data_IF_699878919098
#
_entry.id   IF_699878919098
#
_cell.length_a   1.000
_cell.length_b   1.000
_cell.length_c   1.000
_cell.angle_alpha   90.00
_cell.angle_beta   90.00
_cell.angle_gamma   90.00
#
_symmetry.space_group_name_H-M   'P 1'
#
loop_
_entity.id
_entity.type
_entity.pdbx_description
1 polymer ?
#
# COMPACT_ATOMS: atom_id res chain seq x y z
N UNK A 1 16.00 16.44 -16.14
CA UNK A 1 17.07 16.56 -14.42
C UNK A 1 15.15 16.56 -14.02
N UNK A 2 14.85 16.06 -12.82
CA UNK A 2 13.89 16.60 -12.12
C UNK A 2 14.15 17.96 -11.50
N UNK A 3 13.18 18.90 -11.58
CA UNK A 3 13.46 20.39 -11.38
C UNK A 3 12.76 20.46 -10.43
N UNK A 4 11.23 19.77 -9.69
CA UNK A 4 10.51 20.33 -8.90
C UNK A 4 9.46 18.52 -8.31
N UNK A 5 9.23 18.75 -7.53
CA UNK A 5 8.96 17.26 -6.71
C UNK A 5 7.38 17.81 -5.90
N UNK A 6 6.47 16.93 -6.22
CA UNK A 6 5.54 17.42 -5.06
C UNK A 6 5.45 15.98 -4.46
N UNK A 7 4.91 16.33 -3.02
CA UNK A 7 4.97 15.34 -2.21
C UNK A 7 3.71 14.59 -2.13
N UNK A 8 3.29 13.59 -2.17
CA UNK A 8 1.36 13.55 -1.72
C UNK A 8 1.68 12.24 -1.06
N UNK A 9 1.74 13.18 0.44
CA UNK A 9 2.12 12.29 2.02
C UNK A 9 1.88 13.38 2.87
N UNK A 10 2.12 13.08 4.01
CA UNK A 10 2.03 14.48 5.02
C UNK A 10 2.82 13.63 6.02
N UNK A 11 2.95 14.55 6.96
CA UNK A 11 3.61 14.40 8.41
C UNK A 11 5.23 14.25 8.59
N UNK A 12 5.90 13.16 9.04
CA UNK A 12 7.23 13.12 9.48
C UNK A 12 7.82 12.65 7.45
N UNK A 13 7.28 12.08 7.07
CA UNK A 13 6.90 11.20 5.74
C UNK A 13 7.47 12.30 4.58
N UNK A 14 6.79 13.01 4.56
CA UNK A 14 6.68 14.81 3.93
C UNK A 14 8.15 15.19 4.19
N UNK A 15 8.18 15.51 5.40
CA UNK A 15 9.59 16.64 5.64
C UNK A 15 11.07 15.75 5.31
N UNK A 16 10.39 14.41 5.52
CA UNK A 16 12.11 13.47 5.41
C UNK A 16 12.36 13.97 3.16
N UNK A 17 11.33 13.70 2.94
CA UNK A 17 11.39 13.61 1.51
C UNK A 17 11.48 15.13 0.94
N UNK A 18 10.93 16.35 1.73
CA UNK A 18 10.83 17.57 1.43
C UNK A 18 12.74 17.69 1.59
N UNK A 19 13.23 17.48 2.89
CA UNK A 19 14.69 17.64 3.15
C UNK A 19 15.76 17.13 2.11
N UNK A 20 15.35 15.65 1.85
CA UNK A 20 16.21 15.12 0.37
C UNK A 20 15.76 15.80 -0.77
N UNK A 21 15.22 16.24 -1.19
CA UNK A 21 14.74 16.87 -2.55
C UNK A 21 15.50 18.49 -2.57
N UNK A 22 15.37 18.97 -1.37
CA UNK A 22 16.21 20.36 -0.98
C UNK A 22 17.95 20.31 -1.34
N UNK A 23 18.48 19.23 -0.50
CA UNK A 23 19.92 18.86 -0.74
C UNK A 23 20.41 18.62 -2.22
N UNK A 24 19.52 18.09 -3.10
CA UNK A 24 19.35 17.41 -4.34
C UNK A 24 19.24 18.72 -5.34
N UNK A 25 18.75 20.50 -4.80
CA UNK A 25 18.49 21.08 -5.55
C UNK A 25 16.87 21.12 -6.69
N UNK A 26 16.24 20.37 -5.79
CA UNK A 26 14.81 20.16 -6.09
C UNK A 26 13.86 20.72 -5.52
N UNK A 27 13.59 21.66 -6.17
CA UNK A 27 12.30 22.68 -5.76
C UNK A 27 11.23 21.50 -5.17
N UNK A 28 10.84 22.01 -4.01
CA UNK A 28 9.45 20.99 -3.16
C UNK A 28 7.81 21.58 -3.57
N UNK A 29 6.80 20.77 -3.67
CA UNK A 29 5.59 21.10 -3.81
C UNK A 29 5.07 20.23 -2.41
N UNK A 30 4.50 20.43 -1.23
CA UNK A 30 3.65 20.06 -0.04
C UNK A 30 2.19 19.88 -0.85
N UNK A 31 1.59 19.24 -0.60
CA UNK A 31 -0.13 19.13 -0.62
C UNK A 31 -0.56 19.02 1.21
N UNK A 32 -1.60 19.60 1.66
CA UNK A 32 -2.27 19.40 2.54
C UNK A 32 -3.71 19.69 2.72
N UNK A 33 -4.57 18.76 4.13
CA UNK A 33 -5.57 19.15 4.18
C UNK A 33 -5.31 19.84 5.12
N UNK A 34 -7.20 20.52 4.84
CA UNK A 34 -7.15 21.73 5.87
C UNK A 34 -6.82 21.56 7.36
N UNK A 35 -6.66 20.12 7.90
CA UNK A 35 -5.98 19.76 9.52
C UNK A 35 -4.94 19.66 9.22
N UNK A 36 -4.46 20.03 8.50
CA UNK A 36 -2.84 20.00 8.36
C UNK A 36 -2.20 21.60 8.25
N UNK A 37 -2.50 22.01 8.14
CA UNK A 37 -2.17 23.24 7.45
C UNK A 37 -1.06 24.20 8.30
N UNK A 38 -1.37 23.77 9.13
CA UNK A 38 -0.62 24.30 10.48
C UNK A 38 1.14 23.74 10.80
N UNK A 39 1.28 22.91 10.01
CA UNK A 39 1.82 21.31 10.21
C UNK A 39 3.34 21.69 9.91
N UNK A 40 4.24 21.48 10.03
CA UNK A 40 5.80 22.02 9.45
C UNK A 40 6.24 21.64 8.58
N UNK A 41 5.66 20.44 7.74
CA UNK A 41 6.10 20.40 6.50
C UNK A 41 5.69 20.91 5.26
N UNK A 42 4.31 21.62 5.88
CA UNK A 42 3.79 23.01 5.00
C UNK A 42 4.46 23.94 4.67
N UNK A 43 4.96 24.30 5.84
CA UNK A 43 6.01 25.45 6.35
C UNK A 43 7.35 24.92 5.57
N UNK A 44 7.92 23.85 5.47
CA UNK A 44 9.19 23.28 4.57
C UNK A 44 9.34 23.29 3.63
N UNK A 45 8.20 23.23 2.84
CA UNK A 45 8.43 23.28 1.46
C UNK A 45 8.65 24.63 1.18
N UNK A 46 8.86 24.46 -0.46
CA UNK A 46 9.01 25.68 -1.23
C UNK A 46 7.62 26.31 -1.68
N UNK A 47 6.71 25.21 -2.12
CA UNK A 47 5.29 25.74 -2.07
C UNK A 47 4.23 24.98 -0.95
N UNK A 48 3.18 25.42 -1.11
CA UNK A 48 2.09 24.24 -0.39
C UNK A 48 0.84 24.36 -1.01
N UNK A 49 -0.01 23.43 -1.34
CA UNK A 49 -1.25 23.63 -1.86
C UNK A 49 -2.45 23.18 -1.05
N UNK A 50 -3.64 23.51 -0.76
CA UNK A 50 -4.13 22.55 -0.04
C UNK A 50 -5.35 21.77 -1.18
N UNK A 51 -5.20 20.58 -0.60
CA UNK A 51 -6.01 19.37 -1.46
C UNK A 51 -7.51 18.85 -0.91
N UNK A 52 -8.19 20.01 -0.15
CA UNK A 52 -9.28 19.74 0.80
C UNK A 52 -9.55 19.66 2.01
N UNK A 53 -10.37 18.90 2.59
CA UNK A 53 -11.08 18.81 3.92
C UNK A 53 -10.15 17.41 4.74
N UNK A 54 -10.28 17.66 6.19
CA UNK A 54 -9.60 16.60 6.97
C UNK A 54 -9.87 15.35 6.54
N UNK A 55 -10.98 14.74 6.32
CA UNK A 55 -10.85 13.49 6.13
C UNK A 55 -10.19 12.60 4.76
N UNK A 56 -9.19 11.93 4.80
CA UNK A 56 -8.31 11.72 3.73
C UNK A 56 -9.14 10.96 2.83
N UNK A 57 -10.12 10.59 2.75
CA UNK A 57 -11.07 10.41 1.38
C UNK A 57 -10.96 11.53 0.29
N UNK A 58 -11.35 12.07 1.11
CA UNK A 58 -11.26 13.73 0.29
C UNK A 58 -10.06 14.51 -0.08
N UNK A 59 -9.20 13.87 0.28
CA UNK A 59 -7.76 15.07 0.29
C UNK A 59 -7.05 13.76 -0.55
N UNK A 60 -5.87 13.36 0.80
CA UNK A 60 -4.49 12.46 0.55
C UNK A 60 -5.04 11.30 -0.43
N UNK A 61 -6.70 10.75 -0.46
CA UNK A 61 -6.51 9.82 -1.09
C UNK A 61 -7.58 10.20 -2.36
N UNK A 62 -7.94 11.23 -2.17
CA UNK A 62 -8.21 11.48 -3.91
C UNK A 62 -6.97 12.23 -5.25
N UNK A 63 -7.35 10.89 -5.71
CA UNK A 63 -6.51 11.35 -7.06
C UNK A 63 -6.26 12.26 -8.22
N UNK A 64 -7.56 12.77 -7.90
CA UNK A 64 -8.12 14.16 -9.09
C UNK A 64 -7.80 15.20 -8.36
N UNK A 65 -7.54 15.53 -6.86
CA UNK A 65 -7.15 16.24 -6.71
C UNK A 65 -5.78 16.39 -6.05
N UNK A 66 -4.81 15.68 -5.74
CA UNK A 66 -3.32 15.17 -6.22
C UNK A 66 -3.24 15.77 -7.59
N UNK A 67 -3.94 15.16 -8.53
CA UNK A 67 -3.46 15.61 -10.18
C UNK A 67 -3.49 16.94 -10.19
N UNK A 68 -4.83 17.49 -9.97
CA UNK A 68 -4.68 19.16 -9.72
C UNK A 68 -4.08 19.61 -9.52
N UNK A 69 -3.61 19.35 -8.14
CA UNK A 69 -2.33 20.05 -7.32
C UNK A 69 -0.80 19.82 -8.12
N UNK A 70 -0.64 18.49 -8.66
CA UNK A 70 0.64 18.70 -9.85
C UNK A 70 0.37 19.57 -10.78
N UNK A 71 -0.36 19.71 -11.83
CA UNK A 71 -0.75 20.53 -12.39
C UNK A 71 -0.64 22.12 -12.06
N UNK A 72 -1.05 22.42 -10.96
CA UNK A 72 -1.63 23.86 -10.48
C UNK A 72 -0.20 24.22 -10.43
N UNK A 73 0.62 23.95 -9.97
CA UNK A 73 2.30 23.85 -9.47
C UNK A 73 3.23 23.23 -10.46
N UNK A 74 2.90 23.15 -11.68
CA UNK A 74 3.62 22.59 -12.81
C UNK A 74 4.92 21.54 -12.04
N UNK A 75 4.55 20.85 -11.33
CA UNK A 75 5.28 19.70 -10.65
C UNK A 75 6.08 18.70 -11.58
N UNK A 76 7.15 18.65 -11.96
CA UNK A 76 7.79 17.72 -12.99
C UNK A 76 7.90 16.54 -12.43
N UNK A 77 7.49 15.87 -10.94
CA UNK A 77 7.35 14.74 -10.34
C UNK A 77 6.50 14.65 -9.01
N UNK A 78 5.81 13.67 -8.96
CA UNK A 78 5.06 13.32 -7.69
C UNK A 78 5.66 11.67 -7.14
N UNK A 79 5.97 12.27 -5.61
CA UNK A 79 6.35 11.32 -4.84
C UNK A 79 5.48 11.12 -3.76
N UNK A 80 4.84 9.51 -3.57
CA UNK A 80 3.85 9.77 -2.57
C UNK A 80 3.96 9.18 -1.74
N UNK A 81 5.50 9.11 -0.84
CA UNK A 81 5.89 8.57 0.19
C UNK A 81 5.44 6.46 0.39
N UNK A 82 5.14 6.73 1.71
CA UNK A 82 4.33 5.48 1.84
C UNK A 82 2.67 5.56 2.19
N UNK A 83 1.63 4.76 2.45
CA UNK A 83 0.60 4.85 2.23
C UNK A 83 -0.23 5.42 1.51
N UNK A 84 -1.36 5.87 2.10
CA UNK A 84 -2.08 6.48 1.22
C UNK A 84 -2.14 6.38 -0.34
N UNK A 85 -2.23 6.53 -1.18
CA UNK A 85 -1.63 6.34 -2.96
C UNK A 85 -0.66 6.27 -3.06
N UNK A 86 0.28 5.48 -2.57
CA UNK A 86 1.62 4.90 -2.69
C UNK A 86 1.98 3.79 -3.32
N UNK A 87 1.10 2.60 -2.99
CA UNK A 87 0.72 1.34 -3.48
C UNK A 87 -0.47 0.98 -4.65
N UNK A 88 -1.10 2.15 -4.93
CA UNK A 88 -2.05 2.14 -5.48
C UNK A 88 -1.65 2.11 -7.29
N UNK A 89 -2.06 1.30 -7.84
CA UNK A 89 -0.99 1.21 -9.40
C UNK A 89 -2.11 1.83 -10.38
N UNK A 90 -3.33 2.58 -10.11
CA UNK A 90 -4.09 3.58 -11.03
C UNK A 90 -3.46 4.22 -11.03
N UNK A 91 -3.16 5.14 -9.77
CA UNK A 91 -2.83 6.76 -9.33
C UNK A 91 -1.42 6.98 -10.28
N UNK A 92 -0.66 5.55 -10.01
CA UNK A 92 1.10 6.02 -10.62
C UNK A 92 0.52 5.74 -12.23
N UNK A 93 -0.25 5.16 -12.80
CA UNK A 93 -0.42 5.03 -14.24
C UNK A 93 -1.36 6.56 -14.64
N UNK A 94 -1.95 6.82 -13.60
CA UNK A 94 -2.52 8.44 -14.24
C UNK A 94 -1.95 9.22 -13.74
N UNK A 95 -0.81 9.42 -13.33
CA UNK A 95 0.50 10.98 -13.06
C UNK A 95 1.24 10.34 -14.17
N UNK A 96 2.04 9.29 -14.54
CA UNK A 96 2.04 8.90 -15.94
C UNK A 96 1.68 9.00 -16.91
N UNK A 97 0.56 8.99 -17.36
CA UNK A 97 -0.28 9.39 -18.41
C UNK A 97 -0.26 11.14 -18.15
N UNK A 98 -0.65 11.85 -17.66
CA UNK A 98 -0.55 13.16 -17.58
C UNK A 98 0.63 13.80 -17.96
N UNK A 99 1.35 12.49 -17.78
CA UNK A 99 3.15 13.25 -18.36
C UNK A 99 4.10 13.66 -17.73
N UNK A 100 3.82 13.22 -15.77
CA UNK A 100 4.55 13.71 -14.86
C UNK A 100 5.54 12.01 -13.91
N UNK A 101 6.80 13.01 -13.53
CA UNK A 101 7.21 11.38 -13.29
C UNK A 101 7.10 10.90 -12.44
N UNK A 102 6.55 9.87 -12.28
CA UNK A 102 6.50 8.78 -10.95
C UNK A 102 7.49 8.72 -10.74
N UNK A 103 7.64 8.86 -8.87
CA UNK A 103 8.73 8.53 -8.39
C UNK A 103 8.38 7.64 -7.23
N UNK A 104 8.45 6.22 -7.63
CA UNK A 104 7.99 4.99 -7.09
C UNK A 104 8.25 3.80 -7.90
N UNK A 105 7.73 2.88 -7.11
CA UNK A 105 7.70 1.41 -7.96
C UNK A 105 6.62 1.44 -9.25
N UNK A 106 7.27 1.33 -10.52
CA UNK A 106 6.79 0.81 -11.89
C UNK A 106 4.71 0.21 -11.28
N UNK A 107 3.86 0.97 -12.50
CA UNK A 107 2.67 0.28 -11.73
C UNK A 107 2.72 -0.74 -12.15
N UNK A 108 2.65 -1.81 -12.96
CA UNK A 108 2.78 -3.22 -13.23
C UNK A 108 4.01 -4.01 -12.18
N UNK A 109 4.80 -3.42 -11.16
CA UNK A 109 5.49 -3.66 -10.34
C UNK A 109 4.12 -3.48 -8.58
N UNK A 110 3.35 -2.56 -8.56
CA UNK A 110 2.93 -2.26 -7.87
C UNK A 110 1.91 -3.23 -7.87
N UNK A 111 0.98 -3.35 -8.79
CA UNK A 111 0.03 -4.29 -9.34
C UNK A 111 0.36 -6.01 -8.80
N UNK A 112 1.59 -6.34 -9.59
CA UNK A 112 2.40 -7.68 -9.31
C UNK A 112 2.24 -8.02 -7.70
N UNK A 113 2.64 -6.86 -7.13
CA UNK A 113 2.93 -7.17 -5.96
C UNK A 113 2.05 -6.88 -4.48
N UNK A 114 0.89 -6.19 -5.17
CA UNK A 114 -0.32 -5.66 -4.31
C UNK A 114 -1.02 -6.62 -3.69
N UNK A 115 -0.97 -8.19 -4.51
CA UNK A 115 -1.59 -9.59 -3.67
C UNK A 115 -0.77 -10.41 -3.08
N UNK A 116 -0.93 -10.94 -1.87
CA UNK A 116 0.18 -11.02 -1.11
C UNK A 116 0.41 -12.97 -1.98
N UNK A 117 -0.73 -13.57 -2.75
CA UNK A 117 -0.81 -14.74 -3.27
C UNK A 117 0.39 -14.54 -4.41
N UNK A 118 0.16 -13.85 -5.22
CA UNK A 118 0.54 -13.64 -6.74
C UNK A 118 2.17 -12.98 -6.40
N UNK A 119 2.22 -11.84 -5.06
CA UNK A 119 3.98 -11.85 -4.96
C UNK A 119 4.40 -13.20 -4.49
N UNK A 120 3.71 -14.06 -3.75
CA UNK A 120 4.52 -15.48 -3.76
C UNK A 120 4.93 -16.23 -4.66
N UNK A 121 3.71 -16.27 -5.54
CA UNK A 121 4.02 -16.97 -6.65
C UNK A 121 5.41 -16.62 -7.66
N UNK A 122 5.19 -15.21 -7.61
CA UNK A 122 6.25 -14.16 -8.51
C UNK A 122 7.16 -14.39 -7.94
N UNK A 123 7.85 -14.21 -6.73
CA UNK A 123 9.11 -14.72 -5.82
C UNK A 123 9.55 -15.67 -6.00
N UNK A 124 8.72 -16.93 -6.11
CA UNK A 124 9.33 -18.76 -6.25
C UNK A 124 9.64 -18.74 -7.37
N UNK A 125 8.84 -18.14 -8.67
CA UNK A 125 9.15 -18.72 -9.88
C UNK A 125 10.24 -17.66 -10.34
N UNK A 126 10.59 -17.17 -9.87
CA UNK A 126 11.96 -16.08 -9.82
C UNK A 126 13.30 -16.62 -9.13
N UNK A 127 13.30 -17.91 -7.96
CA UNK A 127 14.18 -18.64 -6.74
C UNK A 127 14.34 -17.84 -6.19
N UNK A 128 13.17 -16.95 -5.75
CA UNK A 128 13.47 -15.98 -4.24
C UNK A 128 12.80 -16.59 -3.23
N UNK A 129 13.41 -17.47 -2.01
CA UNK A 129 13.23 -17.90 -1.09
C UNK A 129 11.99 -17.35 -0.21
N UNK A 130 10.76 -17.70 0.03
CA UNK A 130 9.45 -17.51 0.43
C UNK A 130 9.29 -18.50 1.78
N UNK A 131 8.41 -17.47 2.39
CA UNK A 131 7.81 -18.42 3.55
C UNK A 131 7.25 -19.77 3.35
N UNK A 132 7.53 -21.00 3.49
CA UNK A 132 6.60 -21.96 3.27
C UNK A 132 4.96 -21.75 3.90
N UNK A 133 3.93 -21.68 2.75
CA UNK A 133 2.56 -21.83 2.97
C UNK A 133 1.95 -22.34 1.41
N UNK A 134 0.53 -22.06 1.66
CA UNK A 134 -0.62 -22.35 0.31
C UNK A 134 -1.53 -21.22 0.67
N UNK A 135 -1.30 -20.67 -0.90
CA UNK A 135 -2.25 -19.78 -1.94
C UNK A 135 -2.49 -20.57 -2.99
N UNK A 136 -3.56 -21.26 -3.13
CA UNK A 136 -3.74 -22.00 -3.75
C UNK A 136 -5.49 -21.45 -3.99
N UNK A 137 -6.17 -21.52 -4.88
CA UNK A 137 -7.19 -21.26 -5.89
C UNK A 137 -8.40 -21.89 -5.02
N UNK A 138 -8.13 -23.02 -4.53
CA UNK A 138 -9.05 -23.84 -3.09
C UNK A 138 -9.04 -23.53 -1.84
N UNK A 139 -10.57 -22.95 -1.91
CA UNK A 139 -10.29 -22.30 -0.28
C UNK A 139 -11.48 -22.96 0.40
N UNK A 140 -11.35 -24.57 0.10
CA UNK A 140 -11.99 -25.24 0.60
C UNK A 140 -11.53 -25.52 2.06
N UNK A 141 -12.35 -25.97 3.23
CA UNK A 141 -11.95 -25.77 4.61
C UNK A 141 -11.12 -26.83 4.85
N UNK A 142 -11.60 -28.32 4.02
CA UNK A 142 -10.18 -29.41 4.01
C UNK A 142 -9.39 -29.39 3.51
N UNK A 143 -8.90 -28.64 2.27
CA UNK A 143 -7.92 -28.00 1.64
C UNK A 143 -7.31 -27.24 2.49
N UNK A 144 -7.66 -26.38 3.04
CA UNK A 144 -6.55 -25.42 4.05
C UNK A 144 -6.43 -25.85 5.21
N UNK A 145 -7.28 -26.59 5.79
CA UNK A 145 -6.50 -27.48 6.75
C UNK A 145 -5.65 -28.80 6.88
N UNK A 146 -5.74 -29.39 5.51
CA UNK A 146 -4.78 -30.66 5.25
C UNK A 146 -3.28 -29.94 4.64
N UNK A 147 -3.08 -28.67 3.92
CA UNK A 147 -2.34 -27.46 3.66
C UNK A 147 -1.24 -27.23 5.04
N UNK A 148 -2.60 -26.85 6.04
CA UNK A 148 -1.79 -26.24 7.32
C UNK A 148 -1.38 -27.98 8.09
N UNK A 149 -1.76 -28.57 8.00
CA UNK A 149 -1.06 -30.26 8.47
C UNK A 149 0.24 -30.21 7.49
N UNK A 150 0.47 -30.09 6.62
CA UNK A 150 1.55 -30.76 5.30
C UNK A 150 2.56 -29.32 6.01
N UNK A 151 2.31 -28.09 6.29
CA UNK A 151 3.47 -26.90 6.49
C UNK A 151 3.61 -27.76 8.20
N UNK A 152 2.92 -28.12 8.69
CA UNK A 152 3.08 -28.21 10.40
C UNK A 152 3.53 -27.18 11.29
N UNK A 153 2.20 -27.34 11.95
CA UNK A 153 1.73 -26.32 13.28
C UNK A 153 3.28 -25.69 13.88
N UNK A 154 3.08 -24.40 14.64
CA UNK A 154 2.32 -23.58 14.37
C UNK A 154 2.20 -23.14 12.98
N UNK A 155 0.81 -22.29 12.48
CA UNK A 155 0.84 -21.94 11.26
C UNK A 155 -0.10 -20.27 11.57
N UNK A 156 -0.13 -19.74 10.53
CA UNK A 156 -0.62 -18.34 10.40
C UNK A 156 -1.63 -18.08 9.15
N UNK A 157 -3.07 -18.23 9.29
CA UNK A 157 -3.81 -18.02 8.70
C UNK A 157 -4.27 -16.47 8.12
N UNK A 158 -3.92 -16.00 6.95
CA UNK A 158 -4.17 -14.59 6.72
C UNK A 158 -4.63 -14.11 5.51
N UNK A 159 -5.78 -13.06 5.65
CA UNK A 159 -6.19 -12.81 4.95
C UNK A 159 -5.58 -12.52 3.46
N UNK A 160 -6.00 -12.59 1.97
CA UNK A 160 -5.19 -12.37 0.76
C UNK A 160 -4.95 -10.57 0.65
N UNK A 161 -5.97 -10.36 0.75
CA UNK A 161 -6.43 -8.78 0.26
C UNK A 161 -6.07 -8.21 1.85
N UNK A 162 -5.74 -6.67 1.70
CA UNK A 162 -5.12 -6.20 2.90
C UNK A 162 -4.02 -6.08 4.05
N UNK A 163 -3.69 -5.31 4.72
CA UNK A 163 -2.48 -5.21 5.55
C UNK A 163 -2.67 -4.78 6.80
N UNK A 164 -1.61 -4.37 7.89
CA UNK A 164 -1.98 -4.32 9.34
C UNK A 164 -2.03 -5.14 10.31
N UNK A 165 -1.81 -6.24 10.03
CA UNK A 165 -1.92 -7.02 10.79
C UNK A 165 -3.60 -7.50 11.44
N UNK A 166 -5.01 -7.04 10.00
CA UNK A 166 -6.10 -6.99 10.50
C UNK A 166 -6.21 -8.37 9.40
N UNK A 167 -7.22 -9.12 10.11
CA UNK A 167 -7.81 -10.47 9.39
C UNK A 167 -6.47 -11.99 9.09
N UNK A 168 -5.56 -11.82 10.69
CA UNK A 168 -4.71 -12.54 10.88
C UNK A 168 -5.28 -13.76 11.98
N UNK A 169 -4.82 -15.35 11.95
CA UNK A 169 -4.79 -16.09 12.91
C UNK A 169 -3.72 -16.79 13.18
N UNK A 170 -2.94 -16.97 14.42
CA UNK A 170 -2.16 -18.30 14.48
C UNK A 170 -2.82 -19.05 14.74
N UNK A 171 -2.45 -20.30 14.60
CA UNK A 171 -3.36 -21.65 14.78
C UNK A 171 -2.27 -22.64 15.48
N UNK A 172 -1.74 -22.68 16.60
CA UNK A 172 -0.74 -23.53 17.19
C UNK A 172 -1.47 -25.02 17.49
N UNK A 173 -2.65 -25.13 17.07
CA UNK A 173 -3.22 -26.83 17.28
C UNK A 173 -4.40 -26.73 16.16
N UNK A 174 -4.17 -28.37 15.27
CA UNK A 174 -4.92 -28.74 14.63
C UNK A 174 -6.73 -28.43 14.43
N UNK A 175 -6.82 -28.88 15.80
CA UNK A 175 -8.47 -28.56 16.56
C UNK A 175 -8.73 -27.09 16.22
N UNK A 176 -8.33 -26.15 16.64
CA UNK A 176 -8.53 -25.09 16.71
C UNK A 176 -8.33 -24.45 15.45
N UNK A 177 -8.16 -25.29 14.11
CA UNK A 177 -8.21 -24.56 12.80
C UNK A 177 -9.35 -23.90 12.09
N UNK A 178 -10.75 -24.98 12.42
CA UNK A 178 -11.33 -24.74 11.53
C UNK A 178 -11.99 -23.33 12.33
N UNK A 179 -12.15 -23.17 13.81
CA UNK A 179 -12.58 -21.84 14.12
C UNK A 179 -12.32 -20.88 13.60
N UNK A 180 -10.51 -20.69 13.72
CA UNK A 180 -10.08 -19.51 13.57
C UNK A 180 -9.60 -19.23 12.60
N UNK A 181 -9.83 -20.12 11.45
CA UNK A 181 -10.35 -19.89 10.14
C UNK A 181 -11.64 -19.19 9.55
N UNK A 182 -12.57 -19.84 10.57
CA UNK A 182 -13.91 -18.94 10.04
C UNK A 182 -13.81 -17.58 10.83
N UNK A 183 -13.67 -17.06 11.85
CA UNK A 183 -13.15 -16.29 11.88
C UNK A 183 -11.94 -14.76 11.85
N UNK A 184 -11.04 -15.44 11.18
CA UNK A 184 -10.02 -15.10 10.67
C UNK A 184 -11.15 -14.59 8.81
N UNK A 185 -11.83 -15.27 8.22
CA UNK A 185 -12.79 -15.15 6.96
C UNK A 185 -13.38 -14.35 7.10
N UNK A 186 -14.10 -14.06 8.43
CA UNK A 186 -15.41 -13.04 8.34
C UNK A 186 -14.90 -11.53 8.88
N UNK A 187 -13.53 -11.76 9.54
CA UNK A 187 -12.80 -10.13 9.27
C UNK A 187 -12.52 -9.75 7.77
N UNK A 188 -12.15 -10.61 7.36
CA UNK A 188 -11.44 -10.25 5.72
C UNK A 188 -12.23 -9.53 5.18
N UNK A 189 -13.34 -10.66 4.75
CA UNK A 189 -14.84 -9.93 4.18
C UNK A 189 -15.51 -8.55 5.15
N UNK A 190 -15.35 -8.34 6.01
CA UNK A 190 -15.99 -7.19 6.33
C UNK A 190 -14.92 -6.01 6.04
N UNK A 191 -14.16 -6.61 6.51
CA UNK A 191 -12.68 -4.95 5.84
C UNK A 191 -12.38 -4.99 4.69
N UNK A 192 -12.16 -6.20 4.11
CA UNK A 192 -11.55 -5.97 2.74
C UNK A 192 -12.77 -6.46 1.69
N UNK A 193 -13.68 -6.75 1.78
CA UNK A 193 -14.50 -7.74 1.15
C UNK A 193 -14.15 -8.77 0.17
N UNK A 194 -13.02 -8.86 0.57
CA UNK A 194 -12.45 -10.19 -0.05
C UNK A 194 -12.27 -11.28 1.22
N UNK A 195 -12.62 -12.80 1.37
CA UNK A 195 -12.61 -13.74 2.18
C UNK A 195 -11.38 -14.78 1.99
N UNK A 196 -10.91 -14.59 1.04
CA UNK A 196 -10.20 -15.77 0.57
C UNK A 196 -8.71 -15.50 1.74
N UNK A 197 -7.93 -16.52 1.74
CA UNK A 197 -6.75 -16.57 3.23
C UNK A 197 -5.78 -16.97 2.47
N UNK A 198 -4.58 -16.98 3.34
CA UNK A 198 -3.76 -17.79 2.56
C UNK A 198 -2.62 -18.58 4.09
N UNK A 199 -2.37 -19.53 4.02
CA UNK A 199 -1.88 -20.26 5.29
C UNK A 199 -0.30 -20.08 5.12
N UNK A 200 0.18 -20.21 6.08
CA UNK A 200 2.00 -19.92 6.25
C UNK A 200 2.51 -20.04 7.88
N UNK A 201 3.63 -20.75 7.34
CA UNK A 201 4.62 -21.09 8.75
C UNK A 201 5.12 -20.16 9.99
#
# INVERSE_FOLDING_TARGET
MMESLLIANRGEIARRIIRSAKMLGIRTIAVYSEADAGLPFVREADEAIAIGPAPARESYLSQTRILEAARKSGAAAIHPGYGFLSENADFAEAVEKAGIIWVGAPPAAIRAMGLKDAAKELMQASGVPVTPGYMGADQSEERLAAEAENIGYPVLIKAVAGGGGKGMRRVDRPQDFAELLASCRREAAAAFGDDRVLIER
#
